data_IF_525638542436
#
_entry.id   IF_525638542436
#
_cell.length_a   1.000
_cell.length_b   1.000
_cell.length_c   1.000
_cell.angle_alpha   90.00
_cell.angle_beta   90.00
_cell.angle_gamma   90.00
#
_symmetry.space_group_name_H-M   'P 1'
#
loop_
_entity.id
_entity.type
_entity.pdbx_description
1 polymer ?
#
# COMPACT_ATOMS: atom_id res chain seq x y z
N UNK A 1 -0.17 -8.86 1.01
CA UNK A 1 0.06 -8.81 0.12
C UNK A 1 1.67 -9.57 -1.02
N UNK A 2 1.76 -10.19 -1.14
CA UNK A 2 2.59 -11.07 -1.73
C UNK A 2 3.95 -9.90 -1.89
N UNK A 3 5.26 -10.19 -1.56
CA UNK A 3 6.20 -9.34 -1.84
C UNK A 3 6.80 -9.89 -3.85
N UNK A 4 7.34 -8.81 -4.00
CA UNK A 4 7.72 -9.54 -5.36
C UNK A 4 9.28 -9.86 -5.60
N UNK A 5 9.75 -9.63 -4.76
CA UNK A 5 11.27 -10.29 -4.58
C UNK A 5 12.16 -9.62 -2.90
N UNK A 6 13.52 -10.52 -3.10
CA UNK A 6 13.75 -10.29 -1.44
C UNK A 6 14.41 -8.53 -1.03
N UNK A 7 14.42 -7.94 -2.38
CA UNK A 7 14.48 -6.10 -2.12
C UNK A 7 13.45 -5.35 -2.06
N UNK A 8 12.03 -5.89 -2.03
CA UNK A 8 11.04 -4.95 -1.83
C UNK A 8 11.42 -4.28 -0.71
N UNK A 9 11.22 -2.70 -0.13
CA UNK A 9 11.09 -1.88 0.87
C UNK A 9 9.31 -1.91 1.35
N UNK A 10 9.26 -3.07 2.08
CA UNK A 10 7.96 -3.21 2.98
C UNK A 10 8.23 -3.86 3.94
N UNK A 11 7.41 -3.39 5.12
CA UNK A 11 7.19 -4.32 6.71
C UNK A 11 7.05 -6.03 6.28
N UNK A 12 7.23 -6.86 7.23
CA UNK A 12 6.81 -8.45 6.75
C UNK A 12 6.14 -8.78 7.94
N UNK A 13 4.67 -9.17 7.47
CA UNK A 13 4.01 -9.57 8.57
C UNK A 13 4.31 -10.76 9.22
N UNK A 14 4.73 -11.62 10.08
CA UNK A 14 5.15 -12.74 10.84
C UNK A 14 4.83 -12.64 12.33
N UNK A 15 4.54 -14.09 12.52
CA UNK A 15 4.94 -14.29 13.90
C UNK A 15 5.74 -14.34 14.54
N UNK A 16 6.34 -13.72 15.81
CA UNK A 16 7.33 -13.90 16.46
C UNK A 16 7.53 -13.96 17.84
N UNK A 17 7.70 -14.97 18.43
CA UNK A 17 7.66 -15.53 19.83
C UNK A 17 5.99 -16.10 20.22
N UNK A 18 5.62 -16.70 18.77
CA UNK A 18 4.45 -17.05 19.24
C UNK A 18 3.19 -15.90 19.13
N UNK A 19 4.02 -14.76 18.89
CA UNK A 19 3.01 -13.35 18.14
C UNK A 19 2.86 -12.40 17.14
N UNK A 20 2.36 -12.55 16.78
CA UNK A 20 1.74 -11.92 15.05
C UNK A 20 2.56 -10.51 15.62
N UNK A 21 3.12 -10.11 13.89
CA UNK A 21 3.65 -8.39 14.18
C UNK A 21 4.30 -8.37 12.55
N UNK A 22 4.76 -7.11 12.61
CA UNK A 22 5.24 -6.79 11.46
C UNK A 22 6.76 -6.28 11.86
N UNK A 23 7.28 -7.01 11.01
CA UNK A 23 9.35 -6.56 11.31
C UNK A 23 9.39 -5.61 9.59
N UNK A 24 9.53 -4.23 10.48
CA UNK A 24 9.84 -3.24 9.08
C UNK A 24 11.01 -3.35 8.32
N UNK A 25 11.40 -3.05 7.39
CA UNK A 25 12.37 -3.60 6.23
C UNK A 25 13.66 -2.75 6.49
N UNK A 26 13.52 -1.58 6.98
CA UNK A 26 14.75 -0.94 8.05
C UNK A 26 15.50 -1.26 9.23
N UNK A 27 14.50 -2.39 9.81
CA UNK A 27 15.02 -2.83 11.00
C UNK A 27 16.66 -3.82 10.32
N UNK A 28 17.77 -3.60 11.43
CA UNK A 28 18.83 -4.73 11.47
C UNK A 28 17.97 -6.30 11.34
N UNK A 29 17.15 -6.49 12.05
CA UNK A 29 16.24 -7.71 12.12
C UNK A 29 15.92 -8.08 10.47
N UNK A 30 15.30 -7.08 9.74
CA UNK A 30 14.79 -7.76 8.39
C UNK A 30 15.85 -8.08 7.87
N UNK A 31 17.11 -7.65 7.67
CA UNK A 31 17.62 -8.31 6.53
C UNK A 31 18.20 -9.56 6.25
N UNK A 32 17.90 -10.41 8.07
CA UNK A 32 18.34 -11.71 8.21
C UNK A 32 16.90 -12.59 7.14
N UNK A 33 15.88 -11.99 7.37
CA UNK A 33 14.57 -12.82 7.06
C UNK A 33 14.16 -12.36 5.40
N UNK A 34 14.60 -11.49 4.95
CA UNK A 34 14.16 -10.69 3.47
C UNK A 34 14.08 -11.74 2.35
N UNK A 35 15.61 -12.37 2.20
CA UNK A 35 16.09 -13.24 1.44
C UNK A 35 16.08 -14.46 1.63
N UNK A 36 14.82 -15.16 2.33
CA UNK A 36 15.31 -16.43 3.45
C UNK A 36 14.16 -17.24 2.35
N UNK A 37 14.19 -18.24 1.48
CA UNK A 37 13.49 -19.01 0.76
C UNK A 37 12.80 -20.38 1.53
N UNK A 38 11.92 -20.70 1.32
CA UNK A 38 11.19 -22.00 1.50
C UNK A 38 11.76 -23.35 0.90
N UNK A 39 11.23 -24.32 1.00
CA UNK A 39 11.56 -25.55 0.26
C UNK A 39 11.74 -25.74 -0.98
N UNK A 40 10.80 -24.73 -1.81
CA UNK A 40 9.99 -25.14 -3.21
C UNK A 40 10.67 -23.53 -3.45
N UNK A 41 11.70 -23.05 -3.40
CA UNK A 41 12.35 -21.58 -3.74
C UNK A 41 11.71 -20.62 -3.58
N UNK A 42 10.64 -20.12 -2.88
CA UNK A 42 9.85 -19.18 -2.75
C UNK A 42 10.49 -18.33 -1.42
N UNK A 43 9.78 -16.55 -1.38
CA UNK A 43 10.14 -16.22 -0.23
C UNK A 43 9.29 -16.67 1.11
N UNK A 44 9.82 -17.48 2.05
CA UNK A 44 9.24 -17.48 3.10
C UNK A 44 8.71 -16.80 4.00
N UNK A 45 9.39 -15.40 3.55
CA UNK A 45 8.55 -14.52 4.67
C UNK A 45 8.12 -13.79 3.32
N UNK A 46 7.12 -14.26 2.66
CA UNK A 46 5.95 -13.41 1.77
C UNK A 46 5.32 -11.82 1.93
N UNK A 47 4.63 -12.29 3.14
CA UNK A 47 3.25 -11.17 3.08
C UNK A 47 4.08 -9.38 3.59
N UNK A 48 4.26 -8.83 2.39
CA UNK A 48 4.49 -7.80 2.43
C UNK A 48 3.07 -6.82 3.02
N UNK A 49 3.69 -5.82 4.13
CA UNK A 49 2.84 -4.92 5.29
C UNK A 49 2.18 -4.40 3.68
N UNK A 50 0.98 -3.66 3.59
CA UNK A 50 0.82 -2.53 2.63
C UNK A 50 0.02 -1.40 3.25
N UNK A 51 0.00 -1.48 4.98
CA UNK A 51 -0.27 -0.13 6.12
C UNK A 51 -1.98 -0.06 5.77
N UNK A 52 -2.87 -1.32 5.11
CA UNK A 52 -4.31 -1.30 5.63
C UNK A 52 -4.24 -2.42 6.29
N UNK A 53 -4.69 -2.15 7.52
CA UNK A 53 -5.46 -2.26 8.58
C UNK A 53 -6.86 -2.14 8.80
N UNK A 54 -7.39 -3.28 9.68
CA UNK A 54 -8.61 -3.29 10.30
C UNK A 54 -8.43 -3.72 11.83
N UNK A 55 -9.24 -2.75 12.45
CA UNK A 55 -9.06 -2.52 13.91
C UNK A 55 -10.28 -2.60 14.50
N UNK A 56 -10.34 -3.34 15.42
CA UNK A 56 -11.47 -3.08 16.57
C UNK A 56 -11.39 -1.76 17.24
N UNK A 57 -12.98 -1.15 17.36
CA UNK A 57 -12.79 -0.14 18.10
C UNK A 57 -12.42 -0.44 19.38
N UNK A 58 -13.03 -1.18 20.55
CA UNK A 58 -12.71 -1.83 21.84
C UNK A 58 -11.16 -1.55 21.80
N UNK A 59 -10.21 -2.42 21.03
CA UNK A 59 -8.82 -2.57 21.16
C UNK A 59 -8.55 -0.94 21.33
N UNK A 60 -8.42 -0.25 19.91
CA UNK A 60 -8.40 0.99 20.05
C UNK A 60 -8.47 1.67 21.64
N UNK A 61 -9.61 1.52 21.91
CA UNK A 61 -9.85 2.13 23.00
C UNK A 61 -9.05 1.60 24.32
N UNK A 62 -8.98 0.67 24.56
CA UNK A 62 -8.07 -0.15 25.44
C UNK A 62 -6.88 0.09 25.30
N UNK A 63 -6.30 -0.12 24.13
CA UNK A 63 -4.54 0.59 23.17
C UNK A 63 -4.23 1.81 24.06
N UNK A 64 -5.40 2.84 24.07
CA UNK A 64 -5.18 4.51 24.46
C UNK A 64 -5.62 4.68 25.90
N UNK A 65 -6.07 3.51 27.29
CA UNK A 65 -6.61 3.58 28.14
C UNK A 65 -6.17 4.57 28.79
N UNK A 66 -4.69 4.28 29.01
CA UNK A 66 -3.63 4.92 29.85
C UNK A 66 -2.75 5.71 28.96
N UNK A 67 -2.87 6.45 27.73
CA UNK A 67 -2.31 6.75 26.78
C UNK A 67 -1.55 5.96 25.64
N UNK A 68 -1.18 6.50 24.65
CA UNK A 68 -0.75 5.44 23.62
C UNK A 68 0.09 5.25 24.13
N UNK A 69 1.03 4.08 24.03
CA UNK A 69 2.06 3.25 24.66
C UNK A 69 2.54 2.26 23.27
N UNK A 70 2.96 3.01 22.19
CA UNK A 70 3.51 2.33 21.40
C UNK A 70 5.48 2.48 21.84
N UNK A 71 5.94 2.12 20.75
CA UNK A 71 7.44 1.74 21.09
C UNK A 71 8.04 3.14 19.82
N UNK A 72 9.00 3.67 20.45
CA UNK A 72 9.58 4.54 19.70
C UNK A 72 10.49 3.75 18.71
N UNK A 73 10.71 4.01 17.52
CA UNK A 73 12.04 4.22 16.79
C UNK A 73 12.11 5.25 16.27
N UNK A 74 14.11 4.82 16.28
CA UNK A 74 14.82 5.96 15.80
C UNK A 74 15.21 6.32 14.96
N UNK A 75 15.15 7.26 13.77
CA UNK A 75 15.73 7.99 12.80
C UNK A 75 16.64 9.32 12.61
N UNK A 76 17.82 8.91 12.48
CA UNK A 76 18.58 9.79 12.34
C UNK A 76 18.05 10.85 11.10
N UNK A 77 18.15 12.07 11.21
CA UNK A 77 17.92 12.72 10.05
C UNK A 77 18.81 14.17 10.07
N UNK A 78 19.05 14.82 8.89
CA UNK A 78 19.59 15.91 8.70
C UNK A 78 18.36 17.17 9.01
N UNK A 79 18.70 17.96 9.54
CA UNK A 79 16.99 18.85 10.35
C UNK A 79 17.39 20.50 9.99
N UNK A 80 17.14 20.82 9.45
CA UNK A 80 17.13 22.37 8.79
C UNK A 80 16.50 23.06 10.22
N UNK A 81 17.43 24.06 10.38
CA UNK A 81 17.05 24.36 12.20
C UNK A 81 17.91 26.09 11.89
N UNK A 82 18.30 26.84 13.09
CA UNK A 82 18.68 27.97 13.30
C UNK A 82 19.66 27.98 14.36
N UNK A 83 21.19 28.75 14.15
CA UNK A 83 21.56 28.60 15.08
C UNK A 83 21.32 29.60 16.38
N UNK A 84 22.27 29.62 16.97
CA UNK A 84 22.39 30.66 18.46
C UNK A 84 22.47 32.29 17.93
N UNK A 85 23.33 32.60 16.59
CA UNK A 85 22.73 33.86 16.14
C UNK A 85 21.56 33.74 15.09
N UNK A 86 20.76 32.77 14.66
CA UNK A 86 20.20 32.97 14.02
C UNK A 86 20.10 32.71 12.51
N UNK A 87 21.45 31.99 11.99
CA UNK A 87 21.99 32.13 10.98
C UNK A 87 20.79 30.33 10.47
N UNK A 88 20.59 30.25 9.77
CA UNK A 88 20.08 28.92 9.00
C UNK A 88 21.13 27.69 9.55
N UNK A 89 21.15 26.59 9.49
CA UNK A 89 22.32 25.64 9.66
C UNK A 89 21.23 24.45 9.40
N UNK A 90 21.91 23.16 8.89
CA UNK A 90 21.81 21.79 9.14
C UNK A 90 22.39 21.13 9.77
N UNK A 91 21.98 20.50 10.90
CA UNK A 91 22.49 19.37 11.74
C UNK A 91 21.85 17.91 11.80
N UNK A 92 22.65 17.40 12.57
CA UNK A 92 22.24 15.58 12.54
C UNK A 92 21.39 15.99 14.02
N UNK A 93 20.16 15.08 13.68
CA UNK A 93 18.97 14.78 15.21
C UNK A 93 18.38 13.42 14.72
N UNK A 94 17.94 13.24 16.34
CA UNK A 94 16.95 12.23 16.29
C UNK A 94 15.50 12.74 16.02
N UNK A 95 14.74 11.83 15.05
CA UNK A 95 13.64 11.64 15.03
C UNK A 95 12.38 11.07 15.60
N UNK A 96 11.66 10.23 16.48
CA UNK A 96 11.59 9.50 17.15
C UNK A 96 9.89 9.56 16.68
N UNK A 97 9.75 8.16 15.48
CA UNK A 97 8.42 7.60 15.19
C UNK A 97 7.88 6.60 15.87
N UNK A 98 6.12 6.46 16.05
CA UNK A 98 5.99 4.67 16.46
C UNK A 98 5.02 4.51 15.27
N UNK A 99 5.11 3.28 15.41
CA UNK A 99 4.46 2.76 13.69
C UNK A 99 2.69 1.95 14.49
N UNK A 100 1.95 2.54 13.61
CA UNK A 100 0.60 1.76 13.59
C UNK A 100 0.59 0.03 14.00
N UNK A 101 1.27 -0.44 13.37
CA UNK A 101 1.55 -2.44 12.93
C UNK A 101 2.26 -2.33 14.74
N UNK A 102 2.85 -1.63 15.66
CA UNK A 102 3.20 -2.15 16.81
C UNK A 102 2.39 -2.00 17.49
N UNK A 103 1.27 -2.20 17.01
CA UNK A 103 -0.32 -2.52 18.00
C UNK A 103 -0.53 -3.92 17.69
N UNK A 104 -0.36 -4.86 16.43
CA UNK A 104 -0.26 -5.85 15.95
C UNK A 104 -0.13 -6.63 17.11
N UNK A 105 1.20 -7.29 17.95
CA UNK A 105 1.78 -8.40 18.98
C UNK A 105 0.78 -7.60 20.18
N UNK A 106 -0.52 -6.49 20.32
CA UNK A 106 -0.60 -6.08 21.47
C UNK A 106 -2.44 -6.70 21.29
N UNK A 107 -2.61 -7.40 20.41
CA UNK A 107 -4.25 -7.97 20.08
C UNK A 107 -4.37 -9.24 20.52
N UNK A 108 -5.61 -9.78 21.26
CA UNK A 108 -5.58 -11.27 21.68
C UNK A 108 -5.77 -12.25 20.08
N UNK A 109 -6.00 -11.70 19.53
CA UNK A 109 -6.56 -12.31 17.90
C UNK A 109 -6.17 -10.85 17.22
N UNK A 110 -5.47 -11.49 15.92
CA UNK A 110 -5.03 -10.78 14.16
C UNK A 110 -5.16 -12.14 13.40
N UNK A 111 -5.02 -11.50 12.50
CA UNK A 111 -5.48 -12.14 10.80
C UNK A 111 -4.34 -11.52 9.87
N UNK A 112 -4.31 -11.87 9.23
CA UNK A 112 -3.44 -11.49 7.60
C UNK A 112 -4.53 -11.97 6.82
N UNK A 113 -4.98 -10.73 5.98
CA UNK A 113 -5.31 -11.20 4.69
C UNK A 113 -4.61 -11.15 3.00
N UNK A 114 -4.35 -11.75 2.61
CA UNK A 114 -3.77 -11.61 1.25
C UNK A 114 -4.51 -10.68 0.01
N UNK A 115 -3.81 -9.71 -0.37
CA UNK A 115 -4.59 -9.06 -1.39
C UNK A 115 -4.27 -8.64 -2.63
N UNK A 116 -4.63 -8.91 -3.50
CA UNK A 116 -3.95 -8.83 -5.23
C UNK A 116 -3.43 -7.80 -5.07
N UNK A 117 -2.54 -7.61 -5.66
CA UNK A 117 -1.52 -6.24 -5.70
C UNK A 117 -2.08 -5.68 -6.59
N UNK A 118 -2.26 -6.03 -8.00
CA UNK A 118 -2.75 -5.57 -9.05
C UNK A 118 -4.04 -4.15 -8.67
N UNK A 119 -5.29 -4.84 -8.07
CA UNK A 119 -6.29 -4.48 -7.39
C UNK A 119 -6.28 -3.81 -6.55
N UNK A 120 -5.21 -3.53 -5.26
CA UNK A 120 -5.11 -3.08 -4.22
C UNK A 120 -4.06 -2.06 -3.40
N UNK A 121 -2.81 -1.94 -4.71
CA UNK A 121 -1.56 -2.08 -3.81
C UNK A 121 -0.86 -1.31 -5.36
N UNK A 122 -0.66 0.36 -5.49
CA UNK A 122 0.56 0.74 -6.16
C UNK A 122 0.85 2.31 -5.53
N UNK A 123 2.04 1.95 -4.60
CA UNK A 123 2.30 3.06 -3.87
C UNK A 123 2.72 4.17 -4.72
N UNK A 124 2.59 5.62 -4.20
CA UNK A 124 3.82 6.68 -4.80
C UNK A 124 4.37 6.87 -3.86
N UNK A 125 5.43 6.86 -3.56
CA UNK A 125 7.23 6.71 -3.16
C UNK A 125 8.15 7.99 -3.63
N UNK A 126 8.54 7.92 -4.94
CA UNK A 126 9.70 8.71 -5.41
C UNK A 126 9.07 9.55 -6.38
N UNK A 127 10.24 10.05 -6.93
CA UNK A 127 10.02 11.19 -7.90
C UNK A 127 9.50 10.56 -9.30
N UNK A 128 10.45 9.72 -9.97
CA UNK A 128 10.52 8.68 -11.08
C UNK A 128 11.11 7.41 -10.69
N UNK A 129 10.70 6.98 -11.66
CA UNK A 129 11.31 5.10 -11.56
C UNK A 129 9.77 3.95 -10.68
N UNK A 130 10.18 3.17 -9.92
CA UNK A 130 9.23 2.20 -9.36
C UNK A 130 8.93 3.72 -7.94
N UNK A 131 7.57 2.89 -7.75
CA UNK A 131 7.07 3.93 -6.93
C UNK A 131 6.62 5.19 -7.20
N UNK A 132 6.52 5.49 -8.55
CA UNK A 132 6.68 6.82 -8.42
C UNK A 132 5.02 7.32 -9.27
N UNK A 133 4.69 8.87 -9.55
CA UNK A 133 3.16 8.58 -10.30
C UNK A 133 3.09 8.35 -11.58
N UNK A 134 3.79 8.07 -12.44
CA UNK A 134 3.88 7.62 -14.07
C UNK A 134 4.09 5.87 -13.37
N UNK A 135 4.27 5.38 -12.68
CA UNK A 135 4.25 3.87 -12.60
C UNK A 135 2.61 3.90 -11.75
N UNK A 136 2.01 4.33 -10.90
CA UNK A 136 0.94 4.47 -10.32
C UNK A 136 -0.25 5.02 -11.66
N UNK A 137 0.15 5.47 -12.48
CA UNK A 137 -0.79 6.14 -13.32
C UNK A 137 -0.99 4.91 -14.35
N UNK A 138 0.07 4.23 -14.64
CA UNK A 138 -0.09 2.92 -15.22
C UNK A 138 -0.56 1.99 -14.98
N UNK A 139 -0.05 1.81 -13.50
CA UNK A 139 -1.33 0.65 -12.76
C UNK A 139 -2.76 1.20 -12.80
N UNK A 140 -3.03 2.05 -12.56
CA UNK A 140 -4.32 2.23 -12.66
C UNK A 140 -5.36 2.15 -13.79
N UNK A 141 -4.40 2.95 -14.61
CA UNK A 141 -4.79 2.42 -16.19
C UNK A 141 -5.56 1.01 -16.58
N UNK A 142 -4.24 0.40 -16.21
CA UNK A 142 -4.37 -1.46 -16.35
C UNK A 142 -5.54 -1.95 -15.46
N UNK A 143 -5.37 -1.42 -14.19
CA UNK A 143 -6.14 -2.20 -13.44
C UNK A 143 -8.13 -1.45 -13.84
N UNK A 144 -8.04 -0.48 -14.05
CA UNK A 144 -9.39 0.07 -15.37
C UNK A 144 -9.50 -1.37 -16.74
N UNK A 145 -8.57 -0.89 -17.62
CA UNK A 145 -8.55 -1.86 -18.21
C UNK A 145 -8.76 -3.11 -17.92
N UNK A 146 -8.32 -3.65 -17.70
CA UNK A 146 -9.00 -5.58 -16.67
C UNK A 146 -10.61 -5.25 -16.77
N UNK A 147 -10.84 -4.19 -16.03
CA UNK A 147 -12.72 -4.01 -15.41
C UNK A 147 -13.34 -4.27 -16.86
N UNK A 148 -12.96 -3.41 -17.99
CA UNK A 148 -13.28 -3.19 -19.02
C UNK A 148 -13.51 -4.19 -19.86
N UNK A 149 -12.28 -4.59 -20.06
CA UNK A 149 -12.25 -6.17 -21.18
C UNK A 149 -13.30 -7.16 -19.95
N UNK A 150 -13.14 -7.48 -18.71
CA UNK A 150 -14.10 -8.48 -18.46
C UNK A 150 -15.61 -8.16 -18.54
N UNK A 151 -15.87 -6.67 -18.67
CA UNK A 151 -17.14 -6.33 -19.17
C UNK A 151 -17.26 -6.78 -20.67
N UNK A 152 -16.43 -7.41 -21.13
CA UNK A 152 -16.19 -8.11 -22.83
C UNK A 152 -15.97 -6.90 -23.69
N UNK A 153 -15.91 -5.28 -23.46
CA UNK A 153 -15.06 -4.30 -24.32
C UNK A 153 -13.34 -5.03 -25.18
N UNK A 154 -13.43 -4.66 -26.14
CA UNK A 154 -11.60 -4.63 -26.63
C UNK A 154 -11.06 -3.65 -26.46
N UNK A 155 -9.92 -3.07 -25.35
CA UNK A 155 -9.50 -1.83 -25.10
C UNK A 155 -7.94 -1.91 -25.34
N UNK A 156 -8.08 -0.82 -26.72
CA UNK A 156 -6.62 -0.59 -26.76
C UNK A 156 -5.24 -0.21 -26.03
N UNK A 157 -4.21 -0.48 -26.13
CA UNK A 157 -3.18 -0.06 -24.79
C UNK A 157 -2.48 1.23 -24.97
N UNK A 158 -3.18 1.89 -26.00
CA UNK A 158 -2.41 3.56 -25.84
C UNK A 158 -3.73 4.06 -25.12
N UNK A 159 -4.45 3.99 -25.21
CA UNK A 159 -5.56 4.64 -24.30
C UNK A 159 -5.67 5.06 -23.04
N UNK A 160 -5.60 6.15 -22.36
CA UNK A 160 -6.29 6.73 -21.05
C UNK A 160 -7.50 5.86 -20.37
N UNK A 161 -7.58 5.67 -19.00
CA UNK A 161 -8.94 4.79 -18.66
C UNK A 161 -9.03 5.40 -17.48
N UNK A 162 -9.62 6.08 -16.94
CA UNK A 162 -10.14 6.40 -15.52
C UNK A 162 -11.82 6.56 -15.19
N UNK A 163 -12.00 5.68 -14.50
CA UNK A 163 -13.38 5.17 -13.77
C UNK A 163 -13.83 6.01 -12.98
N UNK A 164 -14.52 6.65 -12.39
CA UNK A 164 -14.87 7.54 -11.35
C UNK A 164 -15.52 6.26 -10.13
N UNK A 165 -14.78 5.87 -8.97
CA UNK A 165 -15.85 5.24 -8.10
C UNK A 165 -17.62 5.58 -7.80
N UNK A 166 -17.65 7.03 -8.11
CA UNK A 166 -19.21 7.47 -8.59
C UNK A 166 -19.77 6.37 -9.76
N UNK A 167 -19.08 6.32 -10.67
CA UNK A 167 -20.06 5.45 -11.80
C UNK A 167 -20.10 4.28 -11.32
N UNK A 168 -18.79 3.37 -10.99
CA UNK A 168 -19.04 1.89 -10.47
C UNK A 168 -17.77 1.81 -9.16
N UNK A 169 -18.60 1.59 -8.01
CA UNK A 169 -17.23 1.01 -6.54
C UNK A 169 -16.96 -0.45 -7.07
N UNK A 170 -17.33 -0.87 -7.81
CA UNK A 170 -16.50 -2.37 -8.44
C UNK A 170 -16.81 -2.93 -9.77
N UNK A 171 -16.29 -3.65 -10.30
CA UNK A 171 -16.14 -3.89 -11.72
C UNK A 171 -17.53 -5.19 -12.13
N UNK A 172 -18.26 -5.33 -10.72
CA UNK A 172 -19.85 -5.98 -10.98
C UNK A 172 -20.17 -4.75 -11.55
N UNK A 173 -20.58 -4.21 -10.57
CA UNK A 173 -21.40 -2.71 -11.00
C UNK A 173 -20.91 -2.47 -12.51
N UNK A 174 -20.04 -2.04 -12.82
CA UNK A 174 -19.17 -1.06 -13.83
C UNK A 174 -19.83 -2.70 -15.01
N UNK A 175 -19.70 -3.73 -15.30
CA UNK A 175 -20.83 -4.50 -15.97
C UNK A 175 -21.66 -4.07 -16.24
N UNK A 176 -22.61 -4.45 -14.71
CA UNK A 176 -23.87 -4.10 -15.34
C UNK A 176 -24.24 -2.74 -15.62
N UNK A 177 -23.75 -1.78 -15.14
CA UNK A 177 -24.16 -0.31 -16.15
C UNK A 177 -23.55 -0.59 -17.59
N UNK A 178 -22.74 -1.05 -17.94
CA UNK A 178 -22.53 -0.84 -19.32
C UNK A 178 -22.83 -2.24 -20.06
N UNK A 179 -24.02 -2.97 -19.36
CA UNK A 179 -24.81 -4.07 -20.28
C UNK A 179 -25.58 -3.71 -21.23
N UNK A 180 -25.00 -4.15 -22.56
CA UNK A 180 -25.73 -3.53 -23.77
C UNK A 180 -25.41 -2.51 -24.42
N UNK A 181 -24.71 -1.83 -24.09
CA UNK A 181 -23.63 -0.14 -24.42
C UNK A 181 -23.14 -0.78 -25.02
N UNK A 182 -22.42 0.47 -26.39
CA UNK A 182 -21.73 0.40 -26.76
C UNK A 182 -20.12 1.37 -26.53
N UNK A 183 -18.92 1.17 -26.25
CA UNK A 183 -17.79 2.33 -26.38
C UNK A 183 -16.99 2.58 -27.12
N UNK A 184 -16.76 3.84 -27.42
CA UNK A 184 -15.71 3.95 -28.45
C UNK A 184 -14.44 4.53 -27.81
N UNK A 185 -13.46 3.66 -28.46
CA UNK A 185 -11.95 4.27 -27.53
C UNK A 185 -11.21 4.72 -28.87
N UNK A 186 -11.44 5.72 -29.64
CA UNK A 186 -10.34 6.71 -30.54
C UNK A 186 -9.99 7.57 -29.59
N UNK A 187 -10.02 7.72 -28.08
CA UNK A 187 -9.34 8.85 -27.55
C UNK A 187 -9.57 8.56 -26.20
N UNK A 188 -9.03 8.88 -25.00
CA UNK A 188 -9.14 8.57 -23.73
C UNK A 188 -10.03 8.70 -23.02
N UNK A 189 -10.39 7.57 -22.34
CA UNK A 189 -12.26 7.80 -21.46
C UNK A 189 -12.22 8.18 -20.20
N UNK A 190 -13.14 9.18 -19.84
CA UNK A 190 -13.39 8.71 -18.32
C UNK A 190 -15.02 8.56 -18.37
N UNK A 191 -15.19 7.37 -17.17
CA UNK A 191 -16.26 6.88 -16.71
C UNK A 191 -16.76 7.69 -15.72
N UNK A 192 -17.32 8.90 -14.98
CA UNK A 192 -17.71 9.68 -14.41
C UNK A 192 -19.29 9.64 -14.28
N UNK A 193 -19.83 10.25 -12.34
CA UNK A 193 -21.12 10.48 -12.19
C UNK A 193 -22.13 10.10 -13.68
N UNK A 194 -21.84 11.53 -14.49
CA UNK A 194 -23.33 12.21 -15.12
C UNK A 194 -22.54 11.43 -16.53
N UNK A 195 -21.92 10.30 -16.58
CA UNK A 195 -21.51 9.54 -18.28
C UNK A 195 -23.02 9.01 -18.23
N UNK A 196 -23.39 9.22 -19.84
CA UNK A 196 -24.20 8.86 -20.41
C UNK A 196 -23.80 8.44 -21.75
N UNK A 197 -24.16 6.97 -22.07
CA UNK A 197 -23.79 6.14 -23.48
C UNK A 197 -24.91 6.23 -24.43
#
# INVERSE_FOLDING_TARGET
MRRKNAEEKVGIYLSLDGKDTVVEYSDSFAKKIMSVLDKDGNLLYWAGNIAIHMLNISFIEWLNAQGLNLPYHRAIKNIQTVDERGNPVTTTGWKFETFIFDAIPLANKTCCMEAVREEEFSPIKNKDGENSQEIVRRDMNNFYRKWLQEAGFMVPQDINIEISPLFAIDKDELKEKLKGKSLSFEKDIYLGENFTV
#
